data_IF_532112931608
#
_entry.id   IF_532112931608
#
_cell.length_a   1.000
_cell.length_b   1.000
_cell.length_c   1.000
_cell.angle_alpha   90.00
_cell.angle_beta   90.00
_cell.angle_gamma   90.00
#
_symmetry.space_group_name_H-M   'P 1'
#
loop_
_entity.id
_entity.type
_entity.pdbx_description
1 polymer ?
#
# COMPACT_ATOMS: atom_id res chain seq x y z
N UNK A 1 11.44 10.52 -13.76
CA UNK A 1 10.50 9.16 -13.17
C UNK A 1 9.45 9.24 -12.30
N UNK A 2 8.32 8.57 -12.69
CA UNK A 2 7.63 8.15 -11.51
C UNK A 2 7.58 7.13 -10.62
N UNK A 3 7.61 6.91 -10.00
CA UNK A 3 7.51 5.64 -8.74
C UNK A 3 5.95 5.61 -7.85
N UNK A 4 5.37 4.66 -8.17
CA UNK A 4 4.77 4.82 -7.13
C UNK A 4 4.90 3.99 -5.40
N UNK A 5 4.90 4.94 -4.70
CA UNK A 5 5.72 4.18 -3.18
C UNK A 5 4.83 4.13 -1.93
N UNK A 6 3.33 3.52 -2.56
CA UNK A 6 2.15 3.68 -1.46
C UNK A 6 0.98 3.99 -1.77
N UNK A 7 0.21 3.49 -1.07
CA UNK A 7 -1.14 4.23 -1.18
C UNK A 7 -2.05 4.81 0.02
N UNK A 8 -3.04 5.11 -0.24
CA UNK A 8 -4.07 5.63 0.93
C UNK A 8 -5.45 5.34 0.30
N UNK A 9 -6.30 5.55 1.70
CA UNK A 9 -6.26 4.92 2.92
C UNK A 9 -5.95 3.56 2.89
N UNK A 10 -4.51 2.97 3.76
CA UNK A 10 -4.52 1.25 4.00
C UNK A 10 -5.51 0.84 4.72
N UNK A 11 -5.49 -0.43 4.40
CA UNK A 11 -6.58 -1.21 5.29
C UNK A 11 -5.60 -1.32 6.45
N UNK A 12 -6.74 -1.67 7.81
CA UNK A 12 -6.23 -2.71 9.05
C UNK A 12 -5.98 -3.77 8.88
N UNK A 13 -4.63 -4.26 9.89
CA UNK A 13 -4.31 -5.90 10.12
C UNK A 13 -2.81 -5.62 8.93
N UNK A 14 -2.48 -7.39 8.72
CA UNK A 14 -1.57 -7.77 7.96
C UNK A 14 -1.96 -8.62 6.46
N UNK A 15 -1.75 -8.39 5.49
CA UNK A 15 -1.87 -9.35 3.97
C UNK A 15 -1.13 -10.29 4.25
N UNK A 16 -1.27 -11.54 5.15
CA UNK A 16 -0.44 -12.44 4.95
C UNK A 16 -0.09 -13.65 3.58
N UNK A 17 -1.14 -13.57 2.93
CA UNK A 17 -0.87 -14.29 1.76
C UNK A 17 -0.37 -13.68 0.91
N UNK A 18 -0.55 -12.00 0.92
CA UNK A 18 0.30 -11.27 -0.33
C UNK A 18 1.68 -11.36 0.54
N UNK A 19 1.70 -11.05 1.32
CA UNK A 19 3.05 -11.18 1.99
C UNK A 19 3.97 -12.78 2.13
N UNK A 20 3.10 -13.66 1.91
CA UNK A 20 3.62 -15.16 1.48
C UNK A 20 4.07 -15.32 0.11
N UNK A 21 3.45 -14.63 -0.99
CA UNK A 21 3.35 -14.53 -2.45
C UNK A 21 4.84 -13.46 -2.84
N UNK A 22 4.84 -12.13 -2.00
CA UNK A 22 5.80 -11.63 -2.24
C UNK A 22 7.59 -12.78 -1.67
N UNK A 23 7.42 -12.90 -0.50
CA UNK A 23 8.43 -14.17 0.27
C UNK A 23 9.21 -14.80 -0.53
N UNK A 24 7.75 -15.64 -1.60
CA UNK A 24 7.90 -16.82 -1.79
C UNK A 24 9.21 -16.47 -3.24
N UNK A 25 8.59 -15.00 -3.92
CA UNK A 25 9.09 -15.07 -5.35
C UNK A 25 10.80 -14.18 -4.85
N UNK A 26 10.87 -13.66 -3.86
CA UNK A 26 12.28 -12.99 -3.47
C UNK A 26 12.62 -14.40 -2.71
N UNK A 27 12.73 -15.58 -2.26
CA UNK A 27 12.99 -16.71 -2.04
C UNK A 27 13.58 -17.43 -3.56
N UNK A 28 12.36 -17.80 -4.53
CA UNK A 28 12.84 -18.28 -5.78
C UNK A 28 14.08 -17.35 -6.61
N UNK A 29 13.81 -16.50 -6.41
CA UNK A 29 14.85 -15.60 -6.95
C UNK A 29 16.40 -15.29 -5.90
N UNK A 30 16.20 -15.59 -4.76
CA UNK A 30 17.63 -16.05 -3.86
C UNK A 30 17.91 -17.30 -4.36
N UNK A 31 17.21 -18.17 -4.15
CA UNK A 31 17.39 -19.90 -4.33
C UNK A 31 17.96 -20.29 -5.97
N UNK A 32 17.08 -19.73 -7.04
CA UNK A 32 17.36 -20.43 -7.91
C UNK A 32 17.76 -19.15 -9.01
N UNK A 33 17.37 -18.08 -9.31
CA UNK A 33 17.76 -17.18 -9.69
C UNK A 33 19.21 -16.67 -10.57
N UNK A 34 19.17 -15.84 -9.08
CA UNK A 34 21.01 -15.40 -8.46
C UNK A 34 21.72 -16.58 -8.85
N UNK A 35 21.98 -17.62 -8.00
CA UNK A 35 22.56 -18.76 -8.37
C UNK A 35 22.93 -19.08 -9.88
N UNK A 36 21.79 -19.29 -10.53
CA UNK A 36 22.32 -20.22 -11.94
C UNK A 36 22.75 -18.67 -12.89
N UNK A 37 21.95 -17.52 -12.54
CA UNK A 37 22.44 -16.62 -13.63
C UNK A 37 23.95 -16.36 -13.62
N UNK A 38 25.08 -16.45 -12.42
CA UNK A 38 26.30 -16.80 -11.78
C UNK A 38 26.84 -18.11 -12.66
N UNK A 39 25.90 -19.04 -12.97
CA UNK A 39 26.69 -19.93 -13.30
C UNK A 39 26.52 -20.06 -15.09
N UNK A 40 27.66 -20.85 -15.67
CA UNK A 40 27.29 -20.91 -17.66
C UNK A 40 26.56 -21.83 -17.28
N UNK A 41 25.83 -22.10 -18.70
CA UNK A 41 25.05 -23.16 -18.95
C UNK A 41 25.93 -24.64 -19.07
N UNK A 42 25.62 -25.31 -18.78
CA UNK A 42 25.91 -26.76 -19.13
C UNK A 42 26.24 -27.41 -20.20
N UNK A 43 27.37 -27.38 -20.90
CA UNK A 43 27.43 -27.66 -22.39
C UNK A 43 26.51 -29.24 -23.01
N UNK A 44 26.51 -30.43 -22.30
CA UNK A 44 25.86 -31.08 -22.15
C UNK A 44 24.25 -31.15 -21.75
N UNK A 45 24.05 -30.42 -21.12
CA UNK A 45 22.77 -30.27 -21.18
C UNK A 45 21.29 -30.18 -22.66
N UNK A 46 21.06 -31.64 -23.02
CA UNK A 46 20.20 -31.33 -24.45
C UNK A 46 19.81 -30.14 -24.57
N UNK A 47 18.30 -29.39 -23.56
CA UNK A 47 17.84 -28.05 -23.75
C UNK A 47 18.68 -27.16 -24.48
N UNK A 48 20.40 -26.90 -24.36
CA UNK A 48 20.80 -26.65 -24.65
C UNK A 48 21.09 -25.65 -26.11
N UNK A 49 20.82 -27.35 -26.90
CA UNK A 49 20.63 -27.80 -28.44
C UNK A 49 19.50 -27.13 -28.69
N UNK A 50 18.33 -27.57 -28.43
CA UNK A 50 16.88 -26.90 -28.27
C UNK A 50 17.21 -25.37 -28.23
N UNK A 51 17.53 -24.71 -27.37
CA UNK A 51 17.56 -22.99 -27.28
C UNK A 51 18.06 -22.89 -28.40
N UNK A 52 19.38 -23.59 -28.36
CA UNK A 52 20.35 -23.26 -29.93
C UNK A 52 19.76 -22.77 -31.59
N UNK A 53 18.79 -24.13 -31.47
CA UNK A 53 17.75 -24.31 -32.64
C UNK A 53 16.94 -23.62 -32.43
N UNK A 54 16.24 -22.83 -31.64
CA UNK A 54 15.30 -21.67 -31.42
C UNK A 54 15.17 -20.08 -31.62
N UNK A 55 16.86 -20.30 -31.02
CA UNK A 55 17.59 -19.01 -31.83
C UNK A 55 17.88 -18.60 -33.01
N UNK A 56 17.86 -19.51 -33.66
CA UNK A 56 18.30 -19.79 -35.67
C UNK A 56 19.82 -20.16 -35.43
N UNK A 57 20.79 -20.34 -34.81
CA UNK A 57 22.25 -20.41 -35.16
C UNK A 57 22.48 -21.68 -35.88
N UNK A 58 22.80 -21.39 -36.96
CA UNK A 58 22.82 -22.56 -38.32
C UNK A 58 24.57 -22.68 -38.22
N UNK A 59 25.75 -22.03 -37.26
CA UNK A 59 26.67 -22.73 -37.42
C UNK A 59 27.30 -23.22 -36.00
N UNK A 60 28.32 -23.74 -36.15
CA UNK A 60 29.42 -24.15 -35.01
C UNK A 60 29.91 -22.87 -34.16
N UNK A 61 30.23 -21.70 -35.12
CA UNK A 61 31.11 -20.34 -34.59
C UNK A 61 30.29 -19.89 -33.80
N UNK A 62 28.76 -19.63 -34.38
CA UNK A 62 27.43 -18.86 -33.96
C UNK A 62 27.08 -19.42 -32.78
N UNK A 63 26.74 -21.09 -32.30
CA UNK A 63 26.31 -21.58 -31.38
C UNK A 63 28.09 -21.54 -30.30
N UNK A 64 29.09 -21.40 -30.47
CA UNK A 64 30.07 -21.30 -29.24
C UNK A 64 29.75 -20.14 -29.40
N UNK A 65 29.76 -19.10 -29.55
CA UNK A 65 29.65 -17.44 -29.31
C UNK A 65 28.60 -17.38 -28.35
N UNK A 66 27.14 -18.08 -28.79
CA UNK A 66 25.95 -17.91 -28.22
C UNK A 66 25.74 -18.90 -26.60
N UNK A 67 26.68 -19.76 -26.47
CA UNK A 67 26.69 -20.68 -25.96
C UNK A 67 27.86 -19.83 -24.38
N UNK A 68 28.93 -19.55 -24.39
CA UNK A 68 29.54 -18.90 -23.90
C UNK A 68 28.58 -17.74 -22.99
N UNK A 69 27.49 -17.30 -23.58
CA UNK A 69 26.78 -15.84 -23.48
C UNK A 69 25.56 -16.45 -22.52
N UNK A 70 25.33 -17.38 -22.45
CA UNK A 70 23.97 -18.30 -22.26
C UNK A 70 24.69 -18.97 -20.33
N UNK A 71 23.57 -18.47 -19.61
CA UNK A 71 24.01 -18.75 -18.23
C UNK A 71 22.89 -20.19 -18.01
N UNK A 72 23.09 -20.52 -16.90
CA UNK A 72 22.38 -21.79 -16.30
C UNK A 72 21.05 -21.23 -15.83
N UNK A 73 20.71 -20.21 -15.70
CA UNK A 73 19.62 -19.92 -15.32
C UNK A 73 18.79 -19.57 -16.63
N UNK A 74 19.33 -19.09 -17.75
CA UNK A 74 18.74 -18.77 -19.22
C UNK A 74 17.87 -19.92 -19.82
N UNK A 75 18.83 -21.08 -19.84
CA UNK A 75 18.33 -22.74 -20.37
C UNK A 75 17.19 -23.18 -18.53
N UNK A 76 17.24 -22.64 -17.44
CA UNK A 76 16.05 -23.20 -16.72
C UNK A 76 14.76 -22.15 -16.91
N UNK A 77 14.89 -20.85 -17.13
CA UNK A 77 13.87 -20.34 -17.86
C UNK A 77 13.78 -20.69 -18.83
N UNK A 78 14.01 -21.50 -20.19
CA UNK A 78 13.69 -22.03 -21.59
C UNK A 78 13.43 -23.36 -21.10
N UNK A 79 13.16 -24.26 -20.30
CA UNK A 79 12.60 -25.56 -19.28
C UNK A 79 11.51 -25.12 -18.81
N UNK A 80 11.25 -24.18 -18.14
CA UNK A 80 10.43 -24.07 -16.84
C UNK A 80 9.61 -22.98 -17.23
N UNK A 81 9.70 -22.08 -17.88
CA UNK A 81 8.76 -21.02 -18.64
C UNK A 81 7.81 -21.11 -19.37
N UNK A 82 6.76 -20.15 -19.19
CA UNK A 82 5.10 -20.99 -20.62
C UNK A 82 5.77 -20.61 -21.63
N UNK A 83 6.08 -21.70 -22.93
CA UNK A 83 5.96 -21.58 -24.10
C UNK A 83 5.19 -21.53 -25.00
N UNK A 84 4.49 -20.28 -25.21
CA UNK A 84 3.00 -20.39 -26.13
C UNK A 84 2.90 -21.80 -27.47
N UNK A 85 4.07 -22.08 -28.04
CA UNK A 85 4.66 -23.12 -29.08
C UNK A 85 4.37 -24.71 -28.43
N UNK A 86 4.66 -24.65 -27.06
CA UNK A 86 4.69 -25.87 -26.38
C UNK A 86 4.54 -25.82 -24.84
N UNK A 87 2.50 -25.36 -24.93
CA UNK A 87 1.95 -25.29 -23.74
C UNK A 87 2.33 -26.39 -22.71
N UNK A 88 2.28 -26.28 -21.58
CA UNK A 88 2.38 -26.95 -20.53
C UNK A 88 2.09 -26.71 -19.31
N UNK A 89 1.18 -27.06 -18.32
CA UNK A 89 0.98 -26.77 -17.29
C UNK A 89 1.39 -26.35 -16.05
N UNK A 90 2.33 -27.31 -16.27
CA UNK A 90 3.12 -26.76 -14.63
C UNK A 90 4.30 -25.39 -15.29
N UNK A 91 4.84 -25.31 -16.23
CA UNK A 91 5.28 -24.38 -16.68
C UNK A 91 4.42 -22.87 -16.54
N UNK A 92 3.19 -22.73 -16.75
CA UNK A 92 2.26 -22.18 -16.42
C UNK A 92 2.03 -21.22 -15.25
N UNK A 93 2.07 -22.23 -14.00
CA UNK A 93 2.41 -21.94 -12.65
C UNK A 93 3.45 -21.31 -11.92
N UNK A 94 4.68 -22.39 -12.78
CA UNK A 94 5.93 -21.93 -12.53
C UNK A 94 6.95 -20.59 -12.91
N UNK A 95 6.82 -20.36 -13.97
CA UNK A 95 6.47 -18.65 -14.83
C UNK A 95 6.14 -17.90 -13.98
N UNK A 96 4.77 -17.48 -12.98
CA UNK A 96 4.55 -16.74 -12.04
C UNK A 96 5.95 -16.63 -11.15
N UNK A 97 6.59 -16.86 -10.95
CA UNK A 97 7.34 -17.03 -9.87
C UNK A 97 8.68 -16.81 -10.35
N UNK A 98 9.52 -17.12 -11.32
CA UNK A 98 10.75 -17.02 -11.81
C UNK A 98 10.64 -15.28 -12.63
N UNK A 99 11.71 -14.40 -12.46
CA UNK A 99 12.30 -13.09 -12.47
C UNK A 99 13.51 -13.12 -13.94
N UNK A 100 13.25 -12.23 -14.59
CA UNK A 100 14.44 -12.13 -15.25
C UNK A 100 15.24 -11.44 -14.87
N UNK A 101 15.24 -10.59 -13.89
CA UNK A 101 16.39 -9.97 -13.56
C UNK A 101 15.79 -9.15 -11.87
N UNK A 102 16.82 -8.52 -11.01
CA UNK A 102 16.34 -7.53 -9.90
C UNK A 102 15.43 -6.89 -9.99
N UNK A 103 15.75 -5.84 -11.09
CA UNK A 103 14.65 -4.44 -11.24
C UNK A 103 13.04 -5.35 -11.73
N UNK A 104 13.18 -6.82 -12.09
CA UNK A 104 12.25 -7.03 -12.23
C UNK A 104 10.90 -7.71 -11.09
N UNK A 105 11.88 -8.23 -10.35
CA UNK A 105 11.71 -8.69 -9.14
C UNK A 105 11.36 -7.63 -8.18
N UNK A 106 11.95 -6.44 -8.20
CA UNK A 106 11.55 -5.37 -7.51
C UNK A 106 10.54 -4.81 -7.63
N UNK A 107 10.16 -4.13 -9.11
CA UNK A 107 9.01 -3.39 -9.12
C UNK A 107 7.87 -4.91 -8.93
N UNK A 108 7.50 -5.89 -9.73
CA UNK A 108 6.81 -6.78 -9.39
C UNK A 108 5.92 -7.18 -7.73
N UNK A 109 7.23 -6.52 -6.90
CA UNK A 109 7.54 -6.72 -5.41
C UNK A 109 6.25 -5.51 -4.82
N UNK A 110 7.08 -4.42 -5.68
CA UNK A 110 6.86 -2.86 -5.26
C UNK A 110 5.22 -2.83 -5.43
N UNK A 111 4.30 -3.37 -6.73
CA UNK A 111 3.34 -3.55 -7.21
C UNK A 111 2.50 -4.40 -5.86
N UNK A 112 2.85 -5.65 -5.93
CA UNK A 112 1.86 -6.32 -4.60
C UNK A 112 1.98 -5.29 -3.35
N UNK A 113 3.54 -4.85 -3.22
CA UNK A 113 3.17 -4.16 -1.71
C UNK A 113 1.91 -3.38 -1.29
N UNK A 114 2.27 -2.62 -2.66
CA UNK A 114 1.38 -1.60 -2.67
C UNK A 114 -0.28 -1.70 -2.78
N UNK A 115 -0.44 -2.72 -3.57
CA UNK A 115 -1.76 -2.61 -3.77
C UNK A 115 -2.46 -3.95 -3.78
N UNK A 116 -1.70 -5.15 -3.03
CA UNK A 116 -2.30 -6.64 -2.73
C UNK A 116 -2.81 -6.63 -1.66
N UNK A 117 -2.18 -5.98 -0.68
CA UNK A 117 -3.19 -5.60 0.54
C UNK A 117 -4.41 -5.07 0.91
N UNK A 118 -4.78 -4.34 0.12
CA UNK A 118 -6.06 -3.77 -0.41
C UNK A 118 -7.28 -5.00 -0.88
N UNK A 119 -6.63 -5.74 -1.64
CA UNK A 119 -7.58 -6.64 -2.36
C UNK A 119 -7.60 -7.86 -1.98
N UNK A 120 -6.85 -8.24 -1.27
CA UNK A 120 -6.74 -9.47 0.48
C UNK A 120 -7.49 -9.06 1.31
N UNK A 121 -7.39 -7.35 2.06
CA UNK A 121 -8.60 -7.35 2.61
C UNK A 121 -9.73 -7.44 2.04
N UNK A 122 -10.36 -7.21 1.29
CA UNK A 122 -11.75 -7.37 0.52
C UNK A 122 -12.28 -8.35 0.43
N UNK A 123 -11.00 -9.59 0.05
CA UNK A 123 -11.41 -10.75 -0.57
C UNK A 123 -11.34 -12.01 0.50
N UNK A 124 -10.44 -11.98 1.75
CA UNK A 124 -9.79 -12.29 2.62
C UNK A 124 -8.30 -13.55 1.69
N UNK A 125 -8.40 -13.92 2.36
CA UNK A 125 -6.52 -14.95 2.21
C UNK A 125 -6.56 -15.90 0.96
N UNK A 126 -8.08 -16.28 1.47
CA UNK A 126 -7.92 -17.62 0.20
C UNK A 126 -8.51 -17.33 -1.67
N UNK A 127 -9.28 -16.24 -1.45
CA UNK A 127 -9.81 -15.97 -2.43
C UNK A 127 -9.10 -15.29 -3.13
N UNK A 128 -8.19 -14.52 -2.49
CA UNK A 128 -6.69 -13.59 -2.76
C UNK A 128 -5.93 -14.78 -3.27
N UNK A 129 -5.59 -15.17 -2.92
CA UNK A 129 -4.78 -16.14 -3.76
C UNK A 129 -5.20 -17.06 -5.06
N UNK A 130 -6.05 -17.61 -4.86
CA UNK A 130 -7.08 -18.02 -5.86
C UNK A 130 -7.04 -16.88 -7.12
N UNK A 131 -7.53 -15.82 -6.76
CA UNK A 131 -7.84 -14.86 -7.90
C UNK A 131 -6.35 -14.16 -8.87
N UNK A 132 -4.92 -14.35 -7.63
CA UNK A 132 -3.72 -14.20 -8.06
C UNK A 132 -3.10 -15.27 -9.07
N UNK A 133 -3.55 -16.63 -8.77
CA UNK A 133 -3.22 -17.86 -9.72
C UNK A 133 -4.34 -17.42 -10.94
N UNK A 134 -5.39 -17.60 -10.55
CA UNK A 134 -6.63 -17.04 -12.12
C UNK A 134 -6.28 -16.08 -13.00
N UNK A 135 -5.38 -14.57 -12.07
CA UNK A 135 -5.46 -13.88 -13.29
C UNK A 135 -4.10 -13.79 -14.07
N UNK A 136 -3.11 -14.60 -13.25
CA UNK A 136 -1.93 -14.93 -13.85
C UNK A 136 -2.36 -16.45 -15.10
N UNK A 137 -3.33 -17.02 -14.80
CA UNK A 137 -3.72 -18.07 -16.22
C UNK A 137 -4.08 -17.45 -17.09
N UNK A 138 -4.97 -17.00 -16.98
CA UNK A 138 -5.86 -15.47 -18.15
C UNK A 138 -4.81 -14.69 -18.13
N UNK A 139 -3.75 -14.21 -18.44
CA UNK A 139 -2.78 -12.97 -18.40
C UNK A 139 -1.88 -14.03 -19.46
N UNK A 140 -1.58 -15.18 -18.99
CA UNK A 140 -0.51 -15.97 -19.85
C UNK A 140 -1.57 -16.68 -21.16
N UNK A 141 -2.61 -16.82 -21.31
CA UNK A 141 -3.79 -17.49 -21.92
C UNK A 141 -3.59 -16.46 -22.97
N UNK A 142 -4.20 -14.90 -22.26
CA UNK A 142 -4.43 -14.00 -23.53
C UNK A 142 -2.82 -13.49 -23.85
N UNK A 143 -1.87 -13.67 -23.55
CA UNK A 143 -0.79 -13.41 -24.50
C UNK A 143 -0.45 -14.28 -25.24
N UNK A 144 -0.33 -15.35 -25.30
CA UNK A 144 -0.24 -16.85 -26.21
C UNK A 144 -1.32 -16.50 -27.36
N UNK A 145 -2.43 -16.24 -26.67
CA UNK A 145 -3.86 -16.22 -28.34
C UNK A 145 -2.38 -15.12 -29.20
N UNK A 146 -1.63 -13.90 -28.96
CA UNK A 146 -1.11 -13.16 -29.82
C UNK A 146 0.32 -13.85 -30.06
N UNK A 147 0.73 -15.01 -29.81
CA UNK A 147 2.35 -15.29 -29.40
C UNK A 147 2.18 -16.84 -30.07
N UNK A 148 1.42 -17.32 -30.46
CA UNK A 148 0.80 -19.00 -30.81
C UNK A 148 2.34 -19.85 -30.82
N UNK A 149 2.97 -19.27 -31.90
CA UNK A 149 4.08 -20.01 -32.87
C UNK A 149 5.84 -19.44 -31.80
N UNK A 150 5.71 -18.87 -30.45
CA UNK A 150 6.60 -18.45 -29.80
C UNK A 150 7.23 -19.17 -28.96
N UNK A 151 8.84 -19.71 -29.27
CA UNK A 151 9.11 -20.42 -27.98
C UNK A 151 10.22 -19.58 -27.25
N UNK A 152 9.70 -18.52 -27.07
CA UNK A 152 10.35 -17.60 -26.12
C UNK A 152 9.73 -17.73 -24.81
N UNK A 153 9.92 -17.88 -23.79
CA UNK A 153 9.60 -18.37 -22.55
C UNK A 153 8.55 -16.92 -22.05
N UNK A 154 7.60 -16.84 -21.52
CA UNK A 154 6.90 -15.93 -20.73
C UNK A 154 7.45 -16.55 -19.45
N UNK A 155 7.74 -15.11 -18.37
CA UNK A 155 8.02 -15.48 -16.78
C UNK A 155 8.09 -14.12 -16.26
N UNK A 156 7.05 -14.51 -14.96
CA UNK A 156 7.20 -13.24 -14.02
C UNK A 156 5.60 -13.18 -13.70
N UNK A 157 5.97 -12.74 -12.44
CA UNK A 157 4.69 -12.60 -11.71
C UNK A 157 3.75 -11.11 -12.30
N UNK A 158 3.95 -10.45 -12.94
CA UNK A 158 3.51 -9.51 -13.65
C UNK A 158 2.47 -9.19 -13.68
N UNK A 159 1.80 -10.65 -14.65
CA UNK A 159 0.55 -11.00 -15.22
C UNK A 159 -1.05 -11.07 -14.33
N UNK A 160 -0.23 -11.86 -13.11
CA UNK A 160 -1.30 -12.16 -11.83
C UNK A 160 -1.28 -10.62 -11.29
N UNK A 161 -0.18 -9.58 -11.22
CA UNK A 161 -0.29 -8.69 -10.34
C UNK A 161 -1.36 -7.59 -11.22
N UNK A 162 -1.43 -7.68 -12.82
CA UNK A 162 -1.45 -6.98 -12.91
C UNK A 162 -3.91 -6.75 -13.11
N UNK A 163 -3.42 -8.09 -12.60
CA UNK A 163 -5.17 -8.94 -12.34
C UNK A 163 -5.45 -7.90 -11.15
N UNK A 164 -3.96 -8.07 -10.25
CA UNK A 164 -4.90 -7.36 -8.89
C UNK A 164 -5.05 -5.97 -9.19
N UNK A 165 -4.08 -5.43 -9.58
CA UNK A 165 -4.76 -3.94 -10.77
C UNK A 165 -5.59 -3.44 -11.05
N UNK A 166 -6.16 -4.18 -11.78
CA UNK A 166 -7.31 -4.44 -12.50
C UNK A 166 -8.66 -4.55 -11.63
N UNK A 167 -8.23 -5.75 -10.39
CA UNK A 167 -9.19 -5.67 -9.29
C UNK A 167 -9.12 -4.16 -8.75
N UNK A 168 -8.41 -3.91 -8.14
CA UNK A 168 -7.98 -2.57 -7.47
C UNK A 168 -8.91 -1.37 -8.15
N UNK A 169 -8.40 -1.41 -9.68
CA UNK A 169 -9.11 -0.40 -9.84
C UNK A 169 -10.71 -0.21 -10.12
N UNK A 170 -11.21 -0.92 -10.18
CA UNK A 170 -12.37 -1.48 -10.21
C UNK A 170 -13.09 -1.08 -8.74
N UNK A 171 -12.61 -1.52 -7.39
CA UNK A 171 -12.96 -1.61 -6.14
C UNK A 171 -12.29 -0.48 -5.11
N UNK A 172 -11.86 0.39 -5.51
CA UNK A 172 -10.67 1.15 -4.51
C UNK A 172 -10.60 2.68 -5.68
N UNK A 173 -12.01 3.11 -6.21
CA UNK A 173 -11.78 4.37 -6.85
C UNK A 173 -11.63 6.01 -6.59
N UNK A 174 -11.60 5.58 -5.02
CA UNK A 174 -11.09 6.65 -4.47
C UNK A 174 -9.80 7.03 -3.77
N UNK A 175 -9.14 5.97 -3.87
CA UNK A 175 -7.31 5.52 -3.22
C UNK A 175 -6.90 6.80 -3.93
N UNK A 176 -5.77 7.39 -3.11
CA UNK A 176 -4.78 7.85 -3.73
C UNK A 176 -3.49 7.23 -3.22
N UNK A 177 -2.59 6.90 -5.02
CA UNK A 177 -1.33 6.65 -4.65
C UNK A 177 -0.13 7.34 -4.31
N UNK A 178 0.87 7.06 -3.42
CA UNK A 178 1.57 7.91 -2.94
C UNK A 178 2.57 7.87 -4.95
N UNK A 179 3.00 8.85 -4.90
CA UNK A 179 3.82 9.14 -6.36
C UNK A 179 5.13 10.05 -6.15
N UNK A 180 5.89 9.20 -5.69
CA UNK A 180 7.63 9.57 -6.10
C UNK A 180 7.88 10.36 -6.85
N UNK A 181 8.31 11.49 -7.31
CA UNK A 181 8.79 12.22 -8.90
C UNK A 181 10.00 12.56 -8.82
N UNK A 182 10.84 12.45 -9.77
CA UNK A 182 12.13 12.10 -9.79
C UNK A 182 12.37 12.97 -10.88
N UNK A 183 12.57 13.94 -11.39
CA UNK A 183 13.05 14.67 -12.09
C UNK A 183 14.32 15.79 -12.06
N UNK A 184 15.55 14.88 -11.69
CA UNK A 184 16.55 15.63 -11.64
C UNK A 184 17.17 16.70 -12.27
N UNK A 185 17.82 17.84 -12.01
CA UNK A 185 17.87 18.53 -10.56
C UNK A 185 16.57 19.00 -10.23
N UNK A 186 15.34 19.77 -11.03
CA UNK A 186 14.53 20.47 -10.45
C UNK A 186 13.42 19.91 -9.78
N UNK A 187 12.75 18.78 -9.63
CA UNK A 187 11.88 17.96 -8.78
C UNK A 187 11.89 16.89 -8.15
N UNK A 188 11.99 17.04 -6.75
CA UNK A 188 12.30 15.61 -6.16
C UNK A 188 11.18 15.70 -4.96
N UNK A 189 9.97 15.09 -5.28
CA UNK A 189 8.75 15.57 -3.99
C UNK A 189 7.67 14.36 -4.18
N UNK A 190 7.20 14.23 -3.13
CA UNK A 190 6.37 13.14 -3.22
C UNK A 190 4.47 13.53 -3.27
N UNK A 191 3.56 13.63 -4.64
CA UNK A 191 2.48 14.11 -4.43
C UNK A 191 1.59 12.92 -4.29
N UNK A 192 0.27 12.96 -3.93
CA UNK A 192 -0.98 11.73 -3.69
C UNK A 192 -1.79 12.48 -5.39
N UNK A 193 -2.07 11.02 -5.96
CA UNK A 193 -2.51 11.09 -7.27
C UNK A 193 -3.64 10.35 -7.18
N UNK A 194 -4.69 10.22 -7.65
CA UNK A 194 -6.05 9.70 -8.15
C UNK A 194 -5.66 7.95 -8.40
N UNK A 195 -5.46 7.07 -7.84
CA UNK A 195 -5.34 5.75 -7.95
C UNK A 195 -5.40 5.13 -9.68
N UNK A 196 -6.70 5.61 -10.02
CA UNK A 196 -7.23 5.33 -11.15
C UNK A 196 -6.43 5.89 -12.14
N UNK A 197 -6.04 7.05 -12.08
CA UNK A 197 -5.34 8.00 -12.86
C UNK A 197 -3.82 7.37 -12.94
N UNK A 198 -3.14 6.81 -11.83
CA UNK A 198 -2.05 6.36 -12.35
C UNK A 198 -2.12 4.72 -12.24
N UNK A 199 -3.17 4.00 -12.43
CA UNK A 199 -3.30 2.33 -12.87
C UNK A 199 -4.29 2.87 -14.26
N UNK A 200 -4.20 3.78 -14.53
CA UNK A 200 -4.96 4.02 -16.01
C UNK A 200 -4.02 4.37 -16.75
N UNK A 201 -2.87 4.94 -16.20
CA UNK A 201 -1.84 5.85 -17.01
C UNK A 201 -0.50 4.19 -17.14
N UNK A 202 -0.54 3.95 -16.23
CA UNK A 202 0.42 2.49 -16.34
C UNK A 202 -0.35 1.51 -17.09
N UNK A 203 -1.31 1.09 -17.25
CA UNK A 203 -2.10 0.61 -18.32
C UNK A 203 -2.31 0.87 -19.82
N UNK A 204 -2.18 2.06 -20.22
CA UNK A 204 -2.75 2.69 -21.31
C UNK A 204 -1.10 2.62 -21.68
N UNK A 205 -0.41 3.55 -21.15
CA UNK A 205 1.06 4.03 -21.49
C UNK A 205 1.98 2.81 -21.31
N UNK A 206 2.19 2.19 -20.28
CA UNK A 206 3.62 1.41 -20.69
C UNK A 206 2.59 -0.25 -20.98
N UNK A 207 1.75 -0.47 -21.79
CA UNK A 207 0.90 -1.71 -22.02
C UNK A 207 0.72 -1.29 -23.63
N UNK A 208 -0.82 -0.81 -23.10
CA UNK A 208 -1.26 -0.73 -24.31
C UNK A 208 -0.53 -0.04 -25.42
N UNK A 209 0.11 0.87 -25.61
CA UNK A 209 0.79 1.64 -26.61
C UNK A 209 2.05 0.72 -27.01
N UNK A 210 2.74 0.10 -26.01
CA UNK A 210 3.77 -0.63 -26.73
C UNK A 210 3.08 -1.99 -27.14
N UNK A 211 2.21 -2.73 -26.82
CA UNK A 211 1.74 -3.68 -27.74
C UNK A 211 0.82 -3.21 -28.96
N UNK A 212 0.52 -2.18 -29.34
CA UNK A 212 0.16 -1.65 -30.43
C UNK A 212 0.90 -1.52 -31.88
N UNK A 213 2.02 -0.90 -31.10
CA UNK A 213 3.21 0.07 -31.86
C UNK A 213 4.42 -0.45 -32.37
N UNK A 214 4.67 -1.25 -30.73
CA UNK A 214 5.96 -2.16 -30.84
C UNK A 214 6.35 -3.72 -31.34
N UNK A 215 6.38 -3.54 -32.79
CA UNK A 215 6.41 -5.22 -33.24
C UNK A 215 7.25 -6.37 -32.94
N UNK A 216 8.25 -6.27 -31.75
CA UNK A 216 9.54 -6.47 -31.49
C UNK A 216 10.47 -6.08 -30.55
N UNK A 217 11.01 -6.52 -29.69
CA UNK A 217 12.50 -6.17 -28.82
C UNK A 217 12.37 -5.52 -27.52
N UNK A 218 10.99 -5.68 -27.16
CA UNK A 218 10.70 -4.63 -25.30
C UNK A 218 11.16 -5.82 -24.43
N UNK A 219 11.16 -6.83 -24.47
CA UNK A 219 11.70 -7.98 -23.53
C UNK A 219 10.20 -8.02 -22.70
N UNK A 220 9.20 -7.43 -22.43
CA UNK A 220 8.43 -7.49 -21.55
C UNK A 220 6.90 -7.67 -22.04
N UNK A 221 6.42 -8.74 -21.82
CA UNK A 221 5.30 -9.50 -22.12
C UNK A 221 3.56 -8.67 -21.91
N UNK A 222 3.66 -7.10 -22.66
CA UNK A 222 2.82 -6.29 -22.71
C UNK A 222 1.55 -7.03 -22.91
N UNK A 223 1.08 -7.94 -23.68
CA UNK A 223 -0.08 -8.35 -23.64
C UNK A 223 -0.93 -9.15 -22.63
N UNK A 224 0.31 -9.77 -21.76
CA UNK A 224 0.07 -10.49 -20.59
C UNK A 224 -0.16 -9.37 -19.37
N UNK A 225 -0.30 -8.47 -19.20
CA UNK A 225 -0.66 -7.54 -18.71
C UNK A 225 -2.16 -7.09 -18.82
N UNK A 226 -2.31 -7.09 -20.12
CA UNK A 226 -3.46 -6.37 -19.72
C UNK A 226 -4.70 -7.30 -20.03
N UNK A 227 -4.21 -8.32 -20.45
CA UNK A 227 -5.17 -9.88 -19.97
C UNK A 227 -5.06 -9.63 -19.02
N UNK A 228 -4.44 -9.81 -17.89
CA UNK A 228 -4.26 -9.99 -16.87
C UNK A 228 -5.49 -8.90 -16.03
N UNK A 229 -5.43 -7.52 -16.07
CA UNK A 229 -5.45 -6.14 -15.61
C UNK A 229 -7.54 -6.61 -16.42
N UNK A 230 -7.39 -6.98 -17.65
CA UNK A 230 -9.02 -7.23 -18.04
C UNK A 230 -9.87 -8.32 -17.16
N UNK A 231 -9.18 -10.04 -16.67
CA UNK A 231 -9.34 -10.71 -15.83
C UNK A 231 -10.05 -9.97 -14.76
N UNK A 232 -8.80 -9.41 -13.94
CA UNK A 232 -8.63 -9.21 -12.29
C UNK A 232 -10.21 -7.85 -12.71
N UNK A 233 -10.14 -6.61 -13.42
CA UNK A 233 -11.34 -6.14 -13.55
C UNK A 233 -13.03 -6.84 -13.82
N UNK A 234 -12.29 -8.06 -14.63
CA UNK A 234 -13.78 -8.61 -14.82
C UNK A 234 -14.57 -9.37 -14.17
N UNK A 235 -13.28 -10.03 -13.20
CA UNK A 235 -13.92 -10.69 -11.46
C UNK A 235 -14.38 -9.86 -10.80
N UNK A 236 -13.85 -8.66 -10.52
CA UNK A 236 -13.98 -7.68 -9.29
C UNK A 236 -15.37 -6.73 -9.67
N UNK A 237 -16.01 -6.62 -11.14
CA UNK A 237 -17.28 -6.03 -11.57
C UNK A 237 -17.62 -7.36 -11.43
N UNK A 238 -17.75 -8.72 -12.06
CA UNK A 238 -19.22 -9.29 -11.89
C UNK A 238 -19.46 -10.19 -10.22
N UNK A 239 -18.05 -10.07 -9.13
CA UNK A 239 -18.34 -10.18 -7.86
C UNK A 239 -19.38 -8.94 -7.03
N UNK A 240 -19.30 -7.50 -7.69
CA UNK A 240 -19.86 -6.79 -7.25
C UNK A 240 -21.25 -6.75 -7.94
N UNK A 241 -21.78 -7.25 -9.10
CA UNK A 241 -22.68 -7.23 -10.22
C UNK A 241 -23.65 -8.74 -9.48
N UNK A 242 -22.85 -9.85 -9.17
CA UNK A 242 -23.74 -11.39 -8.90
C UNK A 242 -23.60 -11.59 -7.59
N UNK A 243 -25.23 -11.57 -7.07
CA UNK A 243 -25.00 -11.99 -5.26
C UNK A 243 -24.80 -13.23 -4.91
N UNK A 244 -24.60 -14.19 -5.84
CA UNK A 244 -24.11 -15.25 -5.88
C UNK A 244 -22.90 -15.54 -5.60
N UNK A 245 -21.84 -14.99 -6.59
CA UNK A 245 -20.68 -14.79 -6.03
C UNK A 245 -19.93 -14.15 -5.18
N UNK A 246 -20.60 -13.09 -4.53
CA UNK A 246 -20.18 -12.63 -2.86
C UNK A 246 -20.45 -14.02 -1.89
N UNK A 247 -19.22 -14.63 -1.77
CA UNK A 247 -19.09 -15.52 -0.78
C UNK A 247 -17.53 -14.74 -0.36
N UNK A 248 -17.41 -14.99 0.90
CA UNK A 248 -16.71 -14.50 1.95
C UNK A 248 -17.39 -13.72 2.88
N UNK A 249 -17.23 -13.25 4.17
CA UNK A 249 -18.36 -12.99 5.52
C UNK A 249 -18.56 -11.50 5.15
N UNK A 250 -19.48 -11.29 5.00
CA UNK A 250 -19.74 -9.66 4.95
C UNK A 250 -19.26 -9.23 5.97
N UNK A 251 -17.78 -8.64 5.90
CA UNK A 251 -17.22 -7.70 6.72
C UNK A 251 -18.75 -6.74 6.13
N UNK A 252 -20.01 -6.64 6.86
CA UNK A 252 -20.61 -5.50 7.20
C UNK A 252 -19.28 -4.54 7.72
N UNK A 253 -18.78 -3.74 7.41
CA UNK A 253 -19.20 -2.15 8.02
C UNK A 253 -20.06 -2.57 8.96
N UNK A 254 -20.09 -2.61 10.18
CA UNK A 254 -21.06 -2.49 11.39
C UNK A 254 -21.61 -1.34 10.64
N UNK A 255 -23.18 -1.82 10.50
CA UNK A 255 -23.76 -0.26 10.22
C UNK A 255 -23.59 0.01 11.74
N UNK A 256 -22.88 0.69 11.93
CA UNK A 256 -22.61 1.54 13.25
C UNK A 256 -24.30 1.09 14.24
N UNK A 257 -24.72 0.84 15.22
CA UNK A 257 -26.00 1.20 15.53
C UNK A 257 -26.85 2.84 15.43
N UNK A 258 -25.47 3.49 15.52
CA UNK A 258 -25.44 5.00 15.24
C UNK A 258 -25.05 5.57 13.78
N UNK A 259 -25.26 4.80 12.88
CA UNK A 259 -25.30 5.23 11.49
C UNK A 259 -26.67 5.16 10.73
N UNK A 260 -27.43 6.41 11.16
CA UNK A 260 -28.74 6.90 10.96
C UNK A 260 -28.06 8.46 9.88
N UNK A 261 -28.24 8.02 8.50
CA UNK A 261 -28.27 9.17 7.71
C UNK A 261 -29.11 10.74 7.83
N UNK A 262 -29.36 10.46 8.55
CA UNK A 262 -30.61 12.08 9.33
C UNK A 262 -30.10 12.23 10.54
N UNK A 263 -29.29 11.50 11.07
CA UNK A 263 -28.30 11.94 12.47
C UNK A 263 -27.18 13.32 12.33
N UNK A 264 -27.45 14.05 13.05
CA UNK A 264 -26.14 15.31 13.25
C UNK A 264 -25.14 14.71 13.63
N UNK A 265 -23.66 15.12 12.71
CA UNK A 265 -22.55 14.98 13.58
C UNK A 265 -22.47 14.79 15.24
N UNK A 266 -23.60 15.56 15.94
CA UNK A 266 -23.12 15.28 17.55
C UNK A 266 -24.00 13.94 18.14
N UNK A 267 -25.10 13.40 17.13
CA UNK A 267 -25.91 12.70 17.58
C UNK A 267 -25.28 11.17 17.39
N UNK A 268 -24.39 11.20 16.22
CA UNK A 268 -23.73 10.14 15.76
C UNK A 268 -22.63 9.48 16.76
N UNK A 269 -21.92 11.03 17.57
CA UNK A 269 -21.03 10.85 18.23
C UNK A 269 -21.28 10.48 19.62
N UNK A 270 -22.53 11.62 20.00
CA UNK A 270 -23.20 10.51 21.22
C UNK A 270 -23.28 9.08 21.32
N UNK A 271 -24.04 8.55 20.48
CA UNK A 271 -23.99 7.54 20.26
C UNK A 271 -23.10 5.98 20.22
N UNK A 272 -21.79 6.77 19.54
CA UNK A 272 -21.04 5.84 19.62
C UNK A 272 -20.04 5.42 20.61
N UNK A 273 -20.26 7.12 21.66
CA UNK A 273 -19.70 6.65 22.91
C UNK A 273 -20.55 6.21 23.30
N UNK A 274 -21.83 6.15 23.72
CA UNK A 274 -22.83 5.50 24.53
C UNK A 274 -22.84 3.76 24.28
N UNK A 275 -21.70 3.07 22.77
CA UNK A 275 -21.69 2.11 22.95
C UNK A 275 -20.48 1.93 23.17
N UNK A 276 -19.27 2.48 23.70
CA UNK A 276 -18.06 1.91 24.02
C UNK A 276 -17.05 2.24 23.00
N UNK A 277 -17.96 2.55 21.86
CA UNK A 277 -16.88 2.76 19.96
C UNK A 277 -15.94 4.18 20.12
N UNK A 278 -15.12 4.13 21.03
CA UNK A 278 -14.61 5.65 21.13
C UNK A 278 -13.48 5.97 19.91
N UNK A 279 -12.77 4.96 18.85
CA UNK A 279 -12.19 4.42 18.22
C UNK A 279 -13.06 5.63 17.12
N UNK A 280 -14.31 4.97 16.64
CA UNK A 280 -15.13 5.38 15.93
C UNK A 280 -15.79 6.76 15.92
N UNK A 281 -15.73 7.05 17.25
CA UNK A 281 -16.40 8.73 17.32
C UNK A 281 -14.87 9.69 17.16
N UNK A 282 -13.85 9.66 17.26
CA UNK A 282 -12.89 10.11 17.26
C UNK A 282 -12.81 10.55 15.88
N UNK A 283 -12.68 9.06 14.73
CA UNK A 283 -12.83 9.10 12.86
C UNK A 283 -14.06 9.78 12.56
N UNK A 284 -15.41 9.62 13.11
CA UNK A 284 -16.53 11.03 13.01
C UNK A 284 -16.09 12.30 13.29
N UNK A 285 -15.58 12.77 14.33
CA UNK A 285 -14.78 14.17 14.30
C UNK A 285 -13.81 14.56 13.92
N UNK A 286 -12.82 13.86 13.57
CA UNK A 286 -11.61 14.25 12.51
C UNK A 286 -12.33 14.25 10.99
N UNK A 287 -12.74 13.47 10.96
CA UNK A 287 -13.85 14.01 9.59
C UNK A 287 -15.12 15.05 9.73
N UNK A 288 -15.16 15.89 10.15
CA UNK A 288 -15.81 17.05 10.11
C UNK A 288 -14.41 18.36 9.62
N UNK A 289 -14.90 18.70 8.40
CA UNK A 289 -13.85 19.78 8.14
C UNK A 289 -14.71 20.80 8.51
N UNK A 290 -15.48 21.28 8.38
CA UNK A 290 -16.03 22.72 8.65
C UNK A 290 -16.19 22.87 10.52
N UNK A 291 -16.16 24.22 10.74
CA UNK A 291 -16.06 24.85 11.90
C UNK A 291 -17.24 24.49 12.74
N UNK A 292 -18.33 24.68 12.05
CA UNK A 292 -19.65 25.33 12.41
C UNK A 292 -20.49 23.78 12.95
N UNK A 293 -20.29 22.34 12.25
CA UNK A 293 -20.24 21.04 12.30
C UNK A 293 -19.40 20.64 13.51
N UNK A 294 -18.11 20.85 14.17
CA UNK A 294 -17.73 20.88 14.99
C UNK A 294 -17.90 21.34 16.58
N UNK A 295 -18.63 22.78 16.58
CA UNK A 295 -18.86 23.43 17.27
C UNK A 295 -20.13 22.75 17.93
N UNK A 296 -21.18 21.91 17.02
CA UNK A 296 -22.52 21.60 17.64
C UNK A 296 -22.38 20.24 18.44
N UNK A 297 -21.21 19.97 18.59
CA UNK A 297 -20.81 18.43 19.60
C UNK A 297 -20.08 19.53 20.83
N UNK A 298 -20.72 18.75 21.53
CA UNK A 298 -20.49 18.63 23.40
C UNK A 298 -19.47 18.88 23.69
N UNK A 299 -19.01 20.11 24.55
CA UNK A 299 -17.44 20.29 24.98
C UNK A 299 -17.08 18.62 25.49
N UNK A 300 -17.80 18.21 26.62
CA UNK A 300 -17.22 17.28 27.36
C UNK A 300 -17.00 15.66 26.15
N UNK A 301 -17.93 15.52 25.21
CA UNK A 301 -17.48 14.41 24.44
C UNK A 301 -15.88 14.70 23.69
N UNK A 302 -15.69 15.73 23.13
CA UNK A 302 -14.18 16.31 22.65
C UNK A 302 -13.13 15.82 23.76
N UNK A 303 -13.32 16.17 24.61
CA UNK A 303 -12.34 16.35 25.84
C UNK A 303 -12.21 15.01 26.77
N UNK A 304 -13.57 13.97 26.17
CA UNK A 304 -13.25 13.10 26.61
C UNK A 304 -12.62 11.99 25.28
N UNK A 305 -13.21 11.98 24.33
CA UNK A 305 -12.27 11.84 22.98
C UNK A 305 -11.00 12.16 23.17
N UNK A 306 -9.90 13.25 23.51
CA UNK A 306 -8.72 13.89 23.42
C UNK A 306 -7.95 13.17 24.86
N UNK A 307 -8.79 12.69 26.20
CA UNK A 307 -8.54 11.57 27.02
C UNK A 307 -8.30 10.60 26.64
N UNK A 308 -9.64 9.67 25.99
CA UNK A 308 -8.79 8.15 25.23
C UNK A 308 -7.77 8.30 24.35
N UNK A 309 -7.75 9.24 23.65
CA UNK A 309 -6.68 9.34 23.03
C UNK A 309 -5.53 9.27 23.49
N UNK A 310 -5.23 9.99 24.58
CA UNK A 310 -3.92 10.46 25.14
C UNK A 310 -3.80 8.80 26.31
N UNK A 311 -4.61 8.04 26.35
CA UNK A 311 -4.30 6.60 27.27
C UNK A 311 -4.11 5.96 26.15
N UNK A 312 -4.25 5.76 24.82
CA UNK A 312 -3.96 4.98 23.58
C UNK A 312 -2.31 4.98 22.80
N UNK A 313 -1.82 6.38 23.76
CA UNK A 313 -0.73 6.96 23.30
C UNK A 313 -0.90 7.42 21.81
N UNK A 314 -1.76 7.81 21.48
CA UNK A 314 -1.97 8.61 20.11
C UNK A 314 -2.25 10.15 20.18
N UNK A 315 -0.69 10.39 20.63
CA UNK A 315 -0.09 11.72 21.06
C UNK A 315 -0.60 13.21 19.73
N UNK A 316 -0.22 12.33 18.73
CA UNK A 316 -0.11 13.70 17.23
C UNK A 316 -1.87 13.76 17.67
N UNK A 317 -2.72 12.53 17.68
CA UNK A 317 -3.86 12.71 17.31
C UNK A 317 -5.04 13.49 18.54
N UNK A 318 -4.30 13.18 19.55
CA UNK A 318 -4.89 14.24 21.11
C UNK A 318 -4.61 15.33 20.87
N UNK A 319 -3.38 16.05 20.94
CA UNK A 319 -2.99 17.46 20.47
C UNK A 319 -3.56 17.96 19.32
N UNK A 320 -4.16 17.52 17.73
CA UNK A 320 -4.59 18.14 16.91
C UNK A 320 -6.51 18.31 17.47
N UNK A 321 -6.77 17.37 18.15
CA UNK A 321 -7.97 17.29 18.99
C UNK A 321 -8.71 18.31 20.05
N UNK A 322 -7.19 18.73 20.54
CA UNK A 322 -7.51 19.82 21.79
C UNK A 322 -6.94 21.11 20.74
N UNK A 323 -6.44 21.08 20.32
CA UNK A 323 -5.74 22.53 19.25
C UNK A 323 -7.31 22.64 18.19
N UNK A 324 -8.04 21.65 18.14
CA UNK A 324 -9.22 22.03 17.33
C UNK A 324 -10.26 22.63 18.42
N UNK A 325 -10.30 22.14 19.33
CA UNK A 325 -10.95 22.64 20.39
C UNK A 325 -11.16 23.92 20.66
N UNK A 326 -9.70 24.36 21.12
CA UNK A 326 -9.06 25.84 21.68
C UNK A 326 -9.26 26.75 20.44
N UNK A 327 -9.23 26.28 19.39
CA UNK A 327 -9.45 27.20 18.11
C UNK A 327 -10.74 27.34 18.00
N UNK A 328 -11.71 26.57 17.78
CA UNK A 328 -13.36 26.13 17.70
C UNK A 328 -14.22 26.89 18.51
N UNK A 329 -13.12 27.09 20.04
CA UNK A 329 -14.29 27.38 21.18
C UNK A 329 -13.49 28.08 22.16
N UNK A 330 -12.94 29.61 21.44
CA UNK A 330 -12.05 30.65 22.29
C UNK A 330 -12.94 30.94 23.63
N UNK A 331 -14.42 30.59 24.14
CA UNK A 331 -14.91 31.19 25.41
C UNK A 331 -15.57 29.75 25.93
N UNK A 332 -15.09 28.93 25.87
CA UNK A 332 -15.67 27.57 26.31
C UNK A 332 -15.12 27.60 27.70
N UNK A 333 -15.92 26.94 28.39
CA UNK A 333 -15.46 26.87 29.93
C UNK A 333 -14.63 25.74 30.63
N UNK A 334 -14.35 24.85 29.65
CA UNK A 334 -13.83 23.57 29.85
C UNK A 334 -12.04 23.96 28.71
N UNK A 335 -11.73 25.40 28.76
CA UNK A 335 -10.86 25.47 27.70
C UNK A 335 -9.42 24.97 28.58
N UNK A 336 -9.90 25.02 30.20
CA UNK A 336 -8.34 24.70 30.52
C UNK A 336 -8.25 23.20 30.62
N UNK A 337 -9.10 22.57 30.28
CA UNK A 337 -8.74 21.40 30.02
C UNK A 337 -8.14 21.09 29.15
N UNK A 338 -8.54 21.44 27.72
CA UNK A 338 -8.16 21.52 26.46
C UNK A 338 -6.44 21.88 26.64
N UNK A 339 -6.45 23.26 26.81
CA UNK A 339 -4.93 23.30 27.02
C UNK A 339 -4.05 22.34 27.89
N UNK A 340 -4.49 22.20 28.86
CA UNK A 340 -3.80 20.87 29.64
C UNK A 340 -3.13 19.59 28.95
N UNK A 341 -4.37 19.27 27.87
CA UNK A 341 -4.48 17.98 27.36
C UNK A 341 -3.50 18.26 26.37
N UNK A 342 -3.65 19.48 25.56
CA UNK A 342 -2.40 19.74 24.48
C UNK A 342 -0.90 20.58 25.17
N UNK A 343 -0.92 20.33 26.31
CA UNK A 343 0.53 20.23 26.57
C UNK A 343 0.73 19.23 26.81
N UNK A 344 0.52 18.09 27.74
CA UNK A 344 0.57 16.93 28.44
C UNK A 344 1.27 15.93 27.19
N UNK A 345 0.46 16.21 26.11
CA UNK A 345 -0.08 15.05 24.68
C UNK A 345 1.62 15.81 23.67
N UNK A 346 2.19 17.08 23.95
CA UNK A 346 3.14 17.72 23.49
C UNK A 346 4.40 17.30 24.37
N UNK A 347 4.38 17.15 25.33
CA UNK A 347 5.05 16.84 26.44
C UNK A 347 5.71 15.04 25.85
N UNK A 348 4.75 14.88 25.54
CA UNK A 348 4.65 13.14 25.56
C UNK A 348 5.09 12.98 24.12
N UNK A 349 5.29 13.50 23.53
CA UNK A 349 5.56 13.56 21.62
C UNK A 349 6.96 13.77 21.73
N UNK A 350 7.52 15.29 22.62
CA UNK A 350 8.98 15.91 22.63
C UNK A 350 9.40 16.27 23.74
N UNK A 351 10.08 15.30 24.73
CA UNK A 351 10.20 15.72 26.32
C UNK A 351 10.62 17.45 26.29
N UNK A 352 10.79 18.35 25.26
CA UNK A 352 11.31 19.32 25.93
C UNK A 352 10.31 20.74 24.72
N UNK A 353 9.50 20.46 24.07
CA UNK A 353 8.75 21.24 23.31
C UNK A 353 8.67 22.86 23.91
N UNK A 354 8.71 24.07 23.32
CA UNK A 354 8.34 24.85 23.81
C UNK A 354 7.31 25.64 24.06
N UNK A 355 6.23 24.99 23.12
CA UNK A 355 5.15 25.41 22.92
C UNK A 355 4.05 24.90 24.42
N UNK A 356 4.65 23.83 24.67
CA UNK A 356 4.15 23.04 25.95
C UNK A 356 4.07 23.85 27.02
N UNK A 357 5.13 24.76 27.85
CA UNK A 357 5.30 25.63 28.18
C UNK A 357 4.18 26.64 27.85
N UNK A 358 3.45 27.33 26.79
CA UNK A 358 2.98 28.30 26.61
C UNK A 358 1.52 27.82 26.88
N UNK A 359 0.94 26.31 26.41
CA UNK A 359 -0.11 25.82 26.98
C UNK A 359 -0.01 25.23 29.10
N UNK A 360 0.51 25.50 29.57
CA UNK A 360 0.54 24.82 30.80
C UNK A 360 0.24 26.62 31.42
N UNK A 361 0.80 27.64 30.71
CA UNK A 361 0.51 29.13 31.14
C UNK A 361 -0.67 29.33 30.96
N UNK A 362 -1.52 29.25 29.89
CA UNK A 362 -2.61 29.15 29.33
C UNK A 362 -3.61 28.75 30.38
N UNK A 363 -3.41 27.23 31.12
CA UNK A 363 -4.23 26.83 32.16
C UNK A 363 -4.54 27.91 33.26
N UNK A 364 -2.73 28.22 33.65
CA UNK A 364 -3.17 29.08 35.00
C UNK A 364 -3.89 30.93 34.84
N UNK A 365 -3.97 30.82 33.35
CA UNK A 365 -4.77 32.05 32.96
C UNK A 365 -6.00 32.23 32.98
N UNK A 366 -6.53 31.05 32.56
CA UNK A 366 -8.02 30.42 32.43
C UNK A 366 -8.75 29.68 33.58
N UNK A 367 -7.92 28.80 34.30
CA UNK A 367 -8.83 27.73 35.31
C UNK A 367 -8.89 28.67 36.06
N UNK A 368 -10.37 28.04 37.05
CA UNK A 368 -10.42 28.55 38.32
C UNK A 368 -10.20 27.70 39.40
N UNK A 369 -9.99 26.09 38.53
CA UNK A 369 -10.34 24.97 39.27
C UNK A 369 -8.43 24.81 39.89
N UNK A 370 -8.52 24.81 41.29
CA UNK A 370 -6.61 24.60 41.89
C UNK A 370 -6.37 23.14 41.50
N UNK A 371 -6.95 22.34 41.47
CA UNK A 371 -6.54 21.40 40.82
C UNK A 371 -5.81 21.21 39.34
N UNK A 372 -6.02 21.30 38.59
CA UNK A 372 -5.57 21.86 37.23
C UNK A 372 -4.51 22.49 37.35
N UNK A 373 -4.69 23.72 37.71
CA UNK A 373 -3.92 24.91 37.81
C UNK A 373 -2.14 24.10 38.92
N UNK A 374 -2.52 23.08 40.20
CA UNK A 374 -2.05 22.69 40.39
C UNK A 374 -0.78 21.32 39.62
N UNK A 375 -1.71 21.05 38.78
CA UNK A 375 -1.50 20.31 37.69
C UNK A 375 -0.50 20.43 36.64
N UNK A 376 -1.20 21.74 36.09
CA UNK A 376 -0.23 22.78 35.24
C UNK A 376 1.06 22.74 36.20
N UNK A 377 1.51 23.53 36.49
CA UNK A 377 2.55 23.79 37.56
C UNK A 377 3.34 22.94 37.67
N UNK A 378 3.22 21.69 38.31
CA UNK A 378 3.71 20.28 37.85
C UNK A 378 4.56 20.12 36.68
N UNK A 379 3.65 20.18 35.92
CA UNK A 379 4.37 20.25 34.76
C UNK A 379 4.87 21.16 34.14
N UNK A 380 5.20 22.44 34.55
CA UNK A 380 6.13 23.53 34.22
C UNK A 380 7.43 22.92 35.18
N UNK A 381 7.57 22.67 36.76
CA UNK A 381 8.38 22.67 37.28
C UNK A 381 9.10 21.43 36.47
N UNK A 382 8.52 20.66 35.71
CA UNK A 382 8.89 19.32 35.27
C UNK A 382 9.83 19.77 33.44
N UNK A 383 9.81 20.49 33.14
CA UNK A 383 10.21 21.45 32.13
C UNK A 383 11.27 22.15 32.13
N UNK A 384 10.82 23.33 33.30
CA UNK A 384 11.94 24.27 33.95
C UNK A 384 13.11 23.36 34.65
N UNK A 385 13.01 22.12 35.43
CA UNK A 385 14.25 21.12 36.06
C UNK A 385 14.66 20.33 34.73
N UNK A 386 13.78 19.60 33.93
CA UNK A 386 14.22 18.79 33.28
C UNK A 386 14.99 19.51 31.72
N UNK A 387 14.41 20.22 31.15
CA UNK A 387 15.16 21.18 29.67
C UNK A 387 15.34 22.26 29.82
N UNK A 388 15.91 23.15 30.44
CA UNK A 388 17.15 24.11 30.71
C UNK A 388 17.96 23.80 30.83
N UNK A 389 18.09 22.56 31.07
CA UNK A 389 19.56 21.55 31.43
C UNK A 389 20.25 21.14 29.93
N UNK A 390 19.53 20.93 29.26
CA UNK A 390 19.88 20.97 27.73
C UNK A 390 20.62 21.47 26.67
N UNK A 391 21.83 21.38 26.50
CA UNK A 391 22.15 21.73 26.10
C UNK A 391 21.87 21.96 24.18
N UNK A 392 20.59 22.96 23.66
CA UNK A 392 20.78 22.38 22.19
C UNK A 392 21.60 22.60 21.37
N UNK A 393 22.59 22.74 21.42
CA UNK A 393 23.92 22.47 20.64
C UNK A 393 24.25 21.36 20.23
N UNK A 394 23.49 20.00 20.78
CA UNK A 394 23.91 18.66 20.43
C UNK A 394 22.75 18.14 20.48
N UNK A 395 22.67 17.60 18.89
CA UNK A 395 20.99 17.06 18.54
C UNK A 395 21.59 15.44 18.99
N UNK A 396 20.74 14.75 19.67
CA UNK A 396 20.69 13.63 20.75
C UNK A 396 21.51 13.00 21.08
N UNK A 397 20.92 12.92 22.71
CA UNK A 397 21.39 11.88 23.66
C UNK A 397 19.99 11.05 24.37
#
# INVERSE_FOLDING_TARGET
MFIPVGDLPNPPGRAYVNLSLIAANIMIFALITLPLSGMKADPYNPALIEYLHHLGVQSLSQAQQVAERISAYDLFVFQHGFKPAAPRLDDLFFSLFLHAGLLHLAGNMLFLWIFGDNVEYRLGPWLYLVLYLFTGVMATVFFALFTLDSYTPLIGASGAISGILGCYFIWFPRNKVKTFIFLFPFIMTTILLPARLVLGVFLVIDNVLPFLFVHSGSGVAHGAHIGGFIAGGGVAYAIDHWPGLRHGKRFHKKVSPCENPEASAADRINCLIDHDKMDDACGVFFGLNQRELRRTIPSYHVLEMGQYLMAEKHFDAALTLYRRFISDRPSDDQLDQAYLGAGIALLNKENCHPSAHQYFLSVLDVSHDQGLVNEARRYLDVIDGHCRQRDWSRPDA
#
